data_IF_930501785388
#
_entry.id   IF_930501785388
#
_cell.length_a   1.000
_cell.length_b   1.000
_cell.length_c   1.000
_cell.angle_alpha   90.00
_cell.angle_beta   90.00
_cell.angle_gamma   90.00
#
_symmetry.space_group_name_H-M   'P 1'
#
loop_
_entity.id
_entity.type
_entity.pdbx_description
1 polymer ?
#
# COMPACT_ATOMS: atom_id res chain seq x y z
N UNK A 1 -5.38 22.02 -18.23
CA UNK A 1 -6.53 21.13 -19.12
C UNK A 1 -6.65 20.34 -18.07
N UNK A 2 -8.09 20.06 -17.80
CA UNK A 2 -8.55 18.85 -17.03
C UNK A 2 -9.30 17.49 -18.00
N UNK A 3 -9.11 16.67 -17.63
CA UNK A 3 -9.71 15.21 -18.34
C UNK A 3 -10.91 14.69 -17.69
N UNK A 4 -12.11 14.97 -17.67
CA UNK A 4 -13.20 14.12 -16.44
C UNK A 4 -13.09 12.44 -17.44
N UNK A 5 -12.62 11.60 -16.82
CA UNK A 5 -13.71 10.09 -16.72
C UNK A 5 -14.60 9.48 -16.07
N UNK A 6 -15.45 8.64 -16.65
CA UNK A 6 -16.31 7.55 -15.56
C UNK A 6 -15.71 7.02 -14.96
N UNK A 7 -14.15 6.40 -15.43
CA UNK A 7 -13.85 5.22 -14.53
C UNK A 7 -12.41 5.38 -14.48
N UNK A 8 -11.89 5.41 -13.63
CA UNK A 8 -10.48 5.63 -13.58
C UNK A 8 -9.83 4.88 -13.87
N UNK A 9 -10.13 3.46 -13.15
CA UNK A 9 -9.99 1.77 -13.48
C UNK A 9 -9.66 1.83 -15.24
N UNK A 10 -10.42 2.48 -15.86
CA UNK A 10 -10.79 1.82 -17.00
C UNK A 10 -9.78 2.52 -18.01
N UNK A 11 -10.14 3.92 -17.86
CA UNK A 11 -9.24 4.70 -18.98
C UNK A 11 -7.85 5.59 -18.41
N UNK A 12 -7.04 4.58 -17.24
CA UNK A 12 -5.96 4.65 -16.80
C UNK A 12 -4.91 4.46 -17.35
N UNK A 13 -5.18 2.98 -17.61
CA UNK A 13 -4.18 2.40 -18.77
C UNK A 13 -3.97 3.06 -20.34
N UNK A 14 -5.05 3.41 -20.49
CA UNK A 14 -4.97 4.21 -21.97
C UNK A 14 -4.63 5.49 -21.81
N UNK A 15 -4.57 6.47 -20.64
CA UNK A 15 -4.05 7.73 -20.37
C UNK A 15 -2.57 7.10 -20.08
N UNK A 16 -2.31 6.74 -19.81
CA UNK A 16 -0.64 5.52 -19.48
C UNK A 16 0.43 5.93 -20.44
N UNK A 17 -0.18 5.28 -21.92
CA UNK A 17 0.02 4.82 -23.23
C UNK A 17 -0.03 6.06 -23.43
N UNK A 18 -1.36 7.33 -24.09
CA UNK A 18 -0.98 7.88 -24.93
C UNK A 18 -0.24 9.36 -23.66
N UNK A 19 -0.35 9.59 -22.67
CA UNK A 19 0.33 10.75 -22.19
C UNK A 19 1.70 9.91 -21.12
N UNK A 20 1.70 9.27 -20.94
CA UNK A 20 3.16 8.38 -19.78
C UNK A 20 4.33 8.16 -20.40
N UNK A 21 4.93 8.07 -21.66
CA UNK A 21 5.86 6.93 -22.20
C UNK A 21 6.73 7.75 -23.14
N UNK A 22 6.25 8.82 -23.91
CA UNK A 22 6.60 9.69 -24.90
C UNK A 22 7.17 8.24 -26.08
N UNK A 23 6.11 7.75 -26.10
CA UNK A 23 6.70 5.97 -26.91
C UNK A 23 5.82 6.51 -28.76
N UNK A 24 6.79 6.44 -29.77
CA UNK A 24 6.30 6.91 -31.23
C UNK A 24 5.88 8.21 -31.67
N UNK A 25 6.57 9.08 -30.95
CA UNK A 25 6.87 10.48 -31.69
C UNK A 25 5.55 11.55 -30.99
N UNK A 26 4.75 11.14 -30.37
CA UNK A 26 4.05 11.78 -29.07
C UNK A 26 4.84 12.50 -27.97
N UNK A 27 4.26 13.66 -27.74
CA UNK A 27 5.53 14.67 -26.80
C UNK A 27 4.63 13.68 -25.64
N UNK A 28 5.73 13.66 -24.56
CA UNK A 28 5.06 13.24 -23.17
C UNK A 28 5.02 14.54 -22.77
N UNK A 29 3.22 14.28 -21.85
CA UNK A 29 2.64 15.47 -21.85
C UNK A 29 2.77 15.16 -19.92
N UNK A 30 3.50 15.99 -19.25
CA UNK A 30 2.72 15.48 -17.43
C UNK A 30 2.18 15.81 -17.14
N UNK A 31 1.14 14.41 -16.88
CA UNK A 31 -0.48 14.24 -15.80
C UNK A 31 -0.32 14.21 -14.58
N UNK A 32 -1.74 14.43 -13.96
CA UNK A 32 -1.45 13.99 -12.49
C UNK A 32 -2.70 13.17 -12.74
N UNK A 33 -3.40 12.35 -11.26
CA UNK A 33 -4.46 11.55 -11.47
C UNK A 33 -5.37 12.05 -10.40
N UNK A 34 -6.50 12.40 -10.13
CA UNK A 34 -6.97 12.96 -8.67
C UNK A 34 -8.11 12.23 -8.17
N UNK A 35 -8.10 11.67 -7.61
CA UNK A 35 -9.15 10.61 -6.64
C UNK A 35 -8.84 9.80 -6.63
N UNK A 36 -7.10 9.50 -6.77
CA UNK A 36 -6.55 8.22 -6.49
C UNK A 36 -5.79 8.17 -4.90
N UNK A 37 -5.97 7.24 -4.50
CA UNK A 37 -5.21 7.14 -2.79
C UNK A 37 -3.89 7.32 -2.96
N UNK A 38 -3.23 8.11 -2.22
CA UNK A 38 -1.66 8.54 -2.37
C UNK A 38 -0.69 6.84 -2.10
N UNK A 39 -1.03 5.78 -1.17
CA UNK A 39 -0.72 4.21 -0.98
C UNK A 39 -0.75 3.94 -2.34
N UNK A 40 -2.03 4.19 -3.61
CA UNK A 40 -1.97 3.51 -4.90
C UNK A 40 -1.13 4.38 -5.98
N UNK A 41 -0.60 5.47 -5.64
CA UNK A 41 0.22 6.58 -6.51
C UNK A 41 2.25 5.92 -6.14
N UNK A 42 2.20 5.67 -5.18
CA UNK A 42 3.56 4.91 -5.23
C UNK A 42 3.92 4.04 -4.56
N UNK A 43 4.65 2.90 -4.97
CA UNK A 43 4.84 1.92 -4.48
C UNK A 43 5.56 2.46 -2.76
N UNK A 44 6.37 3.21 -2.79
CA UNK A 44 7.09 3.31 -1.48
C UNK A 44 5.49 3.87 -0.57
N UNK A 45 4.92 4.66 -0.79
CA UNK A 45 3.55 5.05 0.34
C UNK A 45 3.00 3.61 0.49
N UNK A 46 3.14 2.71 -0.09
CA UNK A 46 2.11 1.61 -0.17
C UNK A 46 2.90 0.58 0.93
N UNK A 47 4.54 0.51 0.64
CA UNK A 47 5.50 -0.28 1.38
C UNK A 47 5.37 0.37 3.15
N UNK A 48 5.21 1.34 2.97
CA UNK A 48 5.60 2.26 4.51
C UNK A 48 3.89 1.78 5.53
N UNK A 49 2.95 1.50 4.76
CA UNK A 49 1.43 1.54 5.39
C UNK A 49 1.73 -0.43 5.69
N UNK A 50 1.98 -1.18 4.69
CA UNK A 50 1.77 -2.38 4.82
C UNK A 50 3.52 -2.69 6.10
N UNK A 51 4.08 -1.99 5.54
CA UNK A 51 5.33 -2.07 7.80
C UNK A 51 5.24 -1.78 8.60
N UNK A 52 4.28 -0.94 8.53
CA UNK A 52 3.11 -0.25 9.54
C UNK A 52 2.25 -1.28 10.35
N UNK A 53 1.91 -2.17 9.21
CA UNK A 53 0.51 -3.62 9.46
C UNK A 53 1.48 -4.64 10.12
N UNK A 54 3.14 -4.70 9.49
CA UNK A 54 2.92 -6.24 10.12
C UNK A 54 3.95 -5.67 11.57
N UNK A 55 3.90 -4.21 11.87
CA UNK A 55 4.00 -4.01 13.26
C UNK A 55 3.63 -5.15 14.10
N UNK A 56 1.79 -4.70 14.09
CA UNK A 56 0.99 -5.47 15.32
C UNK A 56 0.62 -6.61 14.02
N UNK A 57 1.06 -6.79 13.33
CA UNK A 57 1.10 -8.46 12.60
C UNK A 57 1.44 -9.87 13.33
N UNK A 58 1.35 -10.70 12.87
CA UNK A 58 1.82 -12.12 13.66
C UNK A 58 3.02 -12.16 13.35
N UNK A 59 4.01 -11.60 11.67
CA UNK A 59 4.37 -11.74 10.97
C UNK A 59 4.74 -13.30 10.29
N UNK A 60 4.06 -13.43 9.78
CA UNK A 60 3.41 -14.76 8.86
C UNK A 60 4.38 -14.54 7.47
N UNK A 61 4.98 -15.86 7.40
CA UNK A 61 5.24 -16.11 5.93
C UNK A 61 4.38 -15.12 4.98
N UNK A 62 2.89 -15.49 4.66
CA UNK A 62 1.95 -14.33 4.25
C UNK A 62 2.51 -13.10 3.79
N UNK A 63 2.30 -12.59 5.11
CA UNK A 63 2.76 -11.18 5.64
C UNK A 63 3.38 -10.32 4.88
N UNK A 64 5.38 -11.08 5.59
CA UNK A 64 6.13 -10.85 5.21
C UNK A 64 6.66 -11.55 3.15
N UNK A 65 6.39 -12.44 3.19
CA UNK A 65 5.81 -12.63 1.50
C UNK A 65 5.39 -11.30 0.75
N UNK A 66 4.43 -11.26 1.44
CA UNK A 66 3.75 -10.03 -0.02
C UNK A 66 4.24 -8.76 0.38
N UNK A 67 5.06 -8.19 1.54
CA UNK A 67 6.00 -7.20 2.09
C UNK A 67 7.11 -6.98 0.98
N UNK A 68 7.90 -8.36 1.17
CA UNK A 68 9.17 -8.97 0.14
C UNK A 68 8.93 -8.94 -1.13
N UNK A 69 7.66 -9.36 -1.95
CA UNK A 69 7.29 -9.50 -3.08
C UNK A 69 7.00 -7.63 -4.01
N UNK A 70 7.19 -6.60 -3.01
CA UNK A 70 7.25 -5.30 -3.19
C UNK A 70 8.51 -4.66 -3.62
N UNK A 71 7.86 -4.57 -5.09
CA UNK A 71 9.87 -4.11 -5.92
C UNK A 71 10.19 -3.04 -4.86
N UNK A 72 10.27 -2.06 -4.26
CA UNK A 72 11.41 -1.08 -3.40
C UNK A 72 11.54 -2.31 -2.27
N UNK A 73 11.14 -3.18 -1.96
CA UNK A 73 11.14 -3.80 -0.63
C UNK A 73 12.01 -4.97 -1.17
N UNK A 74 12.00 -6.08 -1.71
CA UNK A 74 12.86 -6.44 -2.56
C UNK A 74 13.97 -6.10 -3.41
N UNK A 75 14.36 -5.24 -3.63
CA UNK A 75 15.80 -4.14 -4.04
C UNK A 75 16.50 -3.70 -3.08
N UNK A 76 15.37 -3.71 -1.69
CA UNK A 76 16.15 -3.19 -0.65
C UNK A 76 16.78 -4.19 -0.03
N UNK A 77 16.23 -5.46 0.11
CA UNK A 77 16.69 -6.63 0.24
C UNK A 77 17.84 -7.23 -0.81
N UNK A 78 18.30 -6.25 -1.63
CA UNK A 78 19.01 -6.85 -2.36
C UNK A 78 18.73 -8.38 -3.72
N UNK A 79 17.31 -8.44 -3.27
CA UNK A 79 16.82 -9.58 -4.18
C UNK A 79 16.18 -9.21 -5.75
N UNK A 80 16.64 -9.78 -6.66
CA UNK A 80 15.83 -9.15 -7.84
C UNK A 80 14.15 -9.89 -8.42
N UNK A 81 13.39 -9.50 -8.98
CA UNK A 81 12.03 -9.86 -9.06
C UNK A 81 12.33 -11.60 -9.19
N UNK A 82 12.83 -12.42 -10.20
CA UNK A 82 12.96 -13.90 -10.21
C UNK A 82 13.54 -14.10 -8.89
N UNK A 83 14.06 -13.86 -8.42
CA UNK A 83 14.40 -14.53 -6.77
C UNK A 83 13.60 -14.50 -5.31
N UNK A 84 12.73 -13.33 -5.84
CA UNK A 84 11.77 -12.98 -4.72
C UNK A 84 11.09 -14.68 -4.38
N UNK A 85 10.26 -15.04 -5.38
CA UNK A 85 9.76 -16.37 -5.57
C UNK A 85 10.46 -17.74 -5.20
N UNK A 86 11.65 -17.92 -5.79
CA UNK A 86 12.75 -18.91 -4.78
C UNK A 86 13.16 -18.59 -3.54
N UNK A 87 13.02 -17.64 -3.12
CA UNK A 87 13.37 -17.25 -1.71
C UNK A 87 11.78 -17.50 -0.77
N UNK A 88 10.44 -17.37 -1.27
CA UNK A 88 9.56 -17.81 -0.55
C UNK A 88 9.35 -19.35 -0.53
N UNK A 89 9.44 -19.97 -1.90
CA UNK A 89 9.78 -21.69 -2.02
C UNK A 89 10.39 -22.25 -1.14
N UNK A 90 11.54 -21.22 -0.70
CA UNK A 90 12.62 -22.00 0.49
C UNK A 90 12.50 -22.09 1.81
N UNK A 91 11.16 -20.76 2.00
CA UNK A 91 10.88 -20.49 3.17
C UNK A 91 9.45 -21.69 3.48
N UNK A 92 8.79 -21.83 2.54
CA UNK A 92 7.66 -22.98 2.31
C UNK A 92 8.40 -24.18 3.08
N UNK A 93 9.56 -24.47 1.78
CA UNK A 93 9.76 -25.90 2.21
C UNK A 93 10.58 -26.25 3.18
N UNK A 94 11.13 -24.78 4.64
CA UNK A 94 11.78 -24.86 5.70
C UNK A 94 10.36 -25.09 6.56
N UNK A 95 9.44 -24.90 6.33
CA UNK A 95 8.00 -25.00 7.31
C UNK A 95 7.81 -23.45 7.91
N UNK A 96 8.48 -22.45 7.26
CA UNK A 96 7.81 -21.05 8.11
C UNK A 96 6.99 -20.94 7.78
N UNK A 97 5.87 -21.04 9.29
CA UNK A 97 4.69 -20.41 9.31
C UNK A 97 3.90 -18.94 9.84
N UNK A 98 4.77 -18.46 10.89
CA UNK A 98 4.79 -17.03 11.83
C UNK A 98 5.11 -17.19 12.72
N UNK A 99 5.66 -15.71 13.29
CA UNK A 99 6.12 -15.96 14.19
C UNK A 99 7.92 -15.39 14.16
N UNK A 100 8.24 -14.65 15.32
CA UNK A 100 10.08 -14.61 14.78
C UNK A 100 10.31 -16.17 15.58
N UNK A 101 10.06 -16.17 16.84
CA UNK A 101 10.42 -17.17 17.47
C UNK A 101 9.55 -17.59 18.57
N UNK A 102 9.74 -18.34 19.19
CA UNK A 102 9.08 -19.07 20.53
C UNK A 102 8.48 -17.60 21.76
N UNK A 103 9.45 -17.25 21.72
CA UNK A 103 9.71 -16.00 22.72
C UNK A 103 8.15 -15.05 22.46
N UNK A 104 8.74 -14.30 21.18
CA UNK A 104 8.15 -13.55 20.31
C UNK A 104 6.24 -14.05 20.41
N UNK A 105 6.43 -15.39 20.01
CA UNK A 105 5.03 -16.10 20.22
C UNK A 105 4.30 -16.09 21.46
N UNK A 106 5.06 -16.39 22.34
CA UNK A 106 4.87 -16.37 23.76
C UNK A 106 4.37 -14.72 24.73
N UNK A 107 5.88 -14.17 24.36
CA UNK A 107 5.27 -12.69 24.88
C UNK A 107 4.15 -11.64 24.27
N UNK A 108 4.04 -12.15 23.18
CA UNK A 108 3.10 -11.29 22.36
C UNK A 108 1.34 -11.49 22.69
N UNK A 109 1.76 -12.84 22.42
CA UNK A 109 0.19 -13.56 22.29
C UNK A 109 0.06 -14.85 23.28
N UNK A 110 0.61 -14.53 23.99
CA UNK A 110 0.42 -15.54 25.27
C UNK A 110 0.47 -17.16 25.04
N UNK A 111 1.21 -17.54 23.89
CA UNK A 111 1.06 -19.18 23.75
C UNK A 111 2.33 -19.84 24.39
N UNK A 112 2.44 -21.11 24.23
CA UNK A 112 3.47 -21.77 24.42
C UNK A 112 4.32 -21.87 23.57
N UNK A 113 5.48 -21.53 24.34
CA UNK A 113 6.97 -20.98 23.79
C UNK A 113 7.18 -22.41 22.23
N UNK A 114 6.50 -22.66 21.60
CA UNK A 114 6.88 -23.57 20.54
C UNK A 114 7.60 -22.84 19.18
N UNK A 115 8.80 -24.03 19.12
CA UNK A 115 9.36 -23.03 17.81
C UNK A 115 8.93 -23.79 16.70
N UNK A 116 8.30 -24.58 16.17
CA UNK A 116 7.82 -25.27 15.00
C UNK A 116 6.82 -24.27 13.94
N UNK A 117 7.83 -24.05 13.28
CA UNK A 117 7.08 -23.20 12.29
C UNK A 117 7.61 -21.62 12.51
N UNK A 118 8.54 -21.31 13.34
CA UNK A 118 8.65 -19.78 13.42
C UNK A 118 9.86 -19.67 12.45
N UNK A 119 10.08 -18.60 12.34
CA UNK A 119 11.13 -17.87 11.19
C UNK A 119 12.43 -18.25 11.81
N UNK A 120 13.17 -18.25 12.88
CA UNK A 120 13.89 -18.70 13.64
C UNK A 120 14.60 -20.28 13.35
N UNK A 121 13.18 -21.27 13.44
CA UNK A 121 13.43 -22.42 13.31
C UNK A 121 13.29 -22.90 11.45
N UNK A 122 12.65 -22.23 10.89
CA UNK A 122 13.25 -22.35 9.89
C UNK A 122 14.24 -21.86 8.84
N UNK A 123 15.00 -20.68 9.15
CA UNK A 123 16.02 -20.22 9.12
C UNK A 123 17.32 -21.36 9.05
N UNK A 124 17.11 -21.35 10.48
CA UNK A 124 18.18 -22.65 11.17
C UNK A 124 17.96 -23.72 10.16
N UNK A 125 17.10 -24.44 9.83
CA UNK A 125 16.85 -25.52 9.29
C UNK A 125 17.95 -25.72 8.16
N UNK A 126 16.84 -24.73 7.48
CA UNK A 126 17.54 -23.66 5.81
C UNK A 126 19.43 -24.01 5.76
N UNK A 127 19.75 -23.15 6.44
CA UNK A 127 21.30 -23.25 7.11
C UNK A 127 22.14 -24.20 7.13
N UNK A 128 21.64 -25.27 8.11
CA UNK A 128 21.83 -26.22 8.63
C UNK A 128 22.08 -27.29 6.92
N UNK A 129 21.11 -27.32 6.53
CA UNK A 129 20.94 -27.76 5.18
C UNK A 129 22.12 -26.97 4.25
N UNK A 130 22.70 -26.02 4.18
CA UNK A 130 23.45 -25.51 3.22
C UNK A 130 24.75 -26.27 4.02
N UNK A 131 24.81 -26.30 5.20
CA UNK A 131 25.97 -26.77 5.71
C UNK A 131 26.50 -27.76 5.64
N UNK A 132 25.94 -29.01 6.08
CA UNK A 132 25.61 -30.60 5.80
C UNK A 132 25.35 -30.71 4.57
N UNK A 133 24.77 -30.67 3.61
CA UNK A 133 24.19 -31.15 2.61
C UNK A 133 22.92 -32.00 2.72
N UNK A 134 21.98 -32.27 1.87
CA UNK A 134 20.79 -33.33 1.96
C UNK A 134 21.44 -34.49 3.48
N UNK A 135 20.73 -34.26 4.56
CA UNK A 135 20.48 -35.52 5.32
C UNK A 135 19.16 -35.56 6.09
N UNK A 136 19.26 -36.75 6.45
CA UNK A 136 17.83 -37.30 6.91
C UNK A 136 18.43 -37.36 8.89
N UNK A 137 19.41 -37.07 8.65
CA UNK A 137 19.84 -36.87 10.20
C UNK A 137 19.98 -35.82 11.16
N UNK A 138 19.13 -35.73 12.21
CA UNK A 138 18.50 -34.28 13.29
C UNK A 138 20.25 -34.31 13.52
N UNK A 139 20.25 -33.01 13.98
CA UNK A 139 21.29 -32.07 14.38
C UNK A 139 20.92 -31.32 15.63
N UNK A 140 20.84 -31.47 16.72
CA UNK A 140 20.53 -30.52 17.69
C UNK A 140 19.17 -30.36 17.66
N UNK A 141 18.04 -31.46 17.51
CA UNK A 141 17.03 -31.64 17.18
C UNK A 141 16.37 -30.98 16.29
N UNK A 142 17.20 -29.79 15.24
CA UNK A 142 16.28 -29.28 13.79
C UNK A 142 16.97 -30.72 12.92
N UNK A 143 15.49 -30.80 11.63
CA UNK A 143 16.20 -31.71 10.40
C UNK A 143 16.67 -30.37 9.75
N UNK A 144 17.46 -30.72 8.84
CA UNK A 144 18.00 -30.16 7.64
C UNK A 144 17.03 -30.07 6.70
N UNK A 145 16.92 -28.64 6.02
CA UNK A 145 16.27 -28.55 4.67
C UNK A 145 16.85 -28.54 3.68
N UNK A 146 17.65 -29.75 2.49
CA UNK A 146 18.04 -29.82 1.59
C UNK A 146 17.97 -28.10 0.77
N UNK A 147 19.17 -27.48 0.78
CA UNK A 147 19.12 -26.63 -0.05
C UNK A 147 20.00 -27.08 -1.29
N UNK A 148 19.24 -26.52 -2.70
CA UNK A 148 19.51 -27.62 -4.15
C UNK A 148 20.35 -27.79 -4.45
N UNK A 149 21.06 -26.12 -4.22
CA UNK A 149 22.49 -25.55 -4.78
C UNK A 149 23.33 -24.59 -3.84
N UNK A 150 24.52 -24.47 -4.57
CA UNK A 150 25.63 -23.24 -3.98
C UNK A 150 25.21 -22.15 -4.66
N UNK A 151 24.18 -21.87 -4.86
CA UNK A 151 23.72 -19.81 -5.05
C UNK A 151 22.86 -20.31 -4.04
N UNK A 152 22.24 -21.13 -3.50
CA UNK A 152 21.31 -20.61 -2.64
C UNK A 152 21.86 -20.30 -1.53
N UNK A 153 23.20 -20.39 -0.80
CA UNK A 153 23.44 -20.04 0.01
C UNK A 153 23.75 -18.47 0.36
N UNK A 154 24.04 -17.61 -0.94
CA UNK A 154 23.94 -16.65 -1.47
C UNK A 154 22.58 -15.76 -1.26
N UNK A 155 21.59 -16.40 -1.84
CA UNK A 155 19.88 -16.34 -1.63
C UNK A 155 19.36 -16.14 0.09
N UNK A 156 20.05 -17.25 0.60
CA UNK A 156 19.51 -17.15 2.29
C UNK A 156 20.55 -16.51 2.99
N UNK A 157 21.61 -15.87 2.85
CA UNK A 157 22.27 -14.75 3.21
C UNK A 157 21.42 -13.86 3.23
N UNK A 158 20.85 -13.06 2.25
CA UNK A 158 20.20 -11.94 1.78
C UNK A 158 19.00 -12.17 2.79
N UNK A 159 18.29 -13.15 2.91
CA UNK A 159 16.32 -13.16 3.14
C UNK A 159 17.27 -13.26 4.88
N UNK A 160 17.97 -13.99 5.09
CA UNK A 160 17.90 -13.72 6.42
C UNK A 160 18.38 -12.63 7.35
N UNK A 161 19.75 -11.90 6.47
CA UNK A 161 19.96 -10.36 6.96
C UNK A 161 18.22 -9.62 6.79
N UNK A 162 17.70 -9.63 5.90
CA UNK A 162 15.97 -9.23 5.31
C UNK A 162 15.60 -8.89 6.75
N UNK A 163 15.07 -10.46 6.62
CA UNK A 163 13.97 -10.63 7.99
C UNK A 163 14.65 -10.43 9.63
N UNK A 164 15.78 -10.36 9.78
CA UNK A 164 16.31 -9.66 10.73
C UNK A 164 16.48 -8.21 11.01
N UNK A 165 16.56 -7.34 9.60
CA UNK A 165 15.89 -6.16 9.58
C UNK A 165 14.76 -5.88 9.93
N UNK A 166 13.82 -6.46 9.19
CA UNK A 166 12.04 -6.27 9.56
C UNK A 166 12.18 -6.67 10.94
N UNK A 167 12.73 -7.44 11.71
CA UNK A 167 11.94 -7.87 13.21
C UNK A 167 12.59 -6.80 13.64
N UNK A 168 13.96 -6.55 14.10
CA UNK A 168 14.53 -4.75 14.49
C UNK A 168 13.35 -3.95 14.57
N UNK A 169 13.25 -3.69 13.20
CA UNK A 169 12.73 -2.74 12.52
C UNK A 169 11.12 -2.43 13.51
N UNK A 170 10.35 -4.11 13.23
CA UNK A 170 8.58 -4.54 14.15
C UNK A 170 9.21 -4.06 15.85
N UNK A 171 10.39 -4.63 16.05
CA UNK A 171 10.49 -4.13 17.69
C UNK A 171 10.84 -2.98 18.14
N UNK A 172 11.82 -1.87 17.39
CA UNK A 172 11.74 -0.50 17.42
C UNK A 172 10.60 0.01 17.34
N UNK A 173 9.50 -0.04 16.44
CA UNK A 173 7.97 0.41 16.19
C UNK A 173 7.06 0.21 17.24
N UNK A 174 6.89 -0.75 17.74
CA UNK A 174 6.11 -1.28 18.88
C UNK A 174 6.72 -0.28 19.92
N UNK A 175 7.55 -0.21 20.40
CA UNK A 175 7.74 1.35 21.68
C UNK A 175 6.97 2.57 21.18
N UNK A 176 5.98 2.50 22.13
CA UNK A 176 5.45 3.80 22.53
C UNK A 176 6.43 5.09 22.44
N UNK A 177 5.87 5.91 21.99
CA UNK A 177 7.04 7.14 21.59
C UNK A 177 6.04 8.17 21.53
N UNK A 178 6.73 9.77 22.08
CA UNK A 178 6.10 10.64 22.08
C UNK A 178 5.77 11.28 20.22
N UNK A 179 4.79 11.98 20.55
CA UNK A 179 4.03 12.16 18.94
C UNK A 179 5.40 12.61 18.25
N UNK A 180 6.60 13.58 18.83
CA UNK A 180 7.49 14.18 17.72
C UNK A 180 8.46 13.25 16.86
N UNK A 181 8.26 11.98 17.76
CA UNK A 181 9.61 11.25 17.38
C UNK A 181 9.23 10.37 16.17
N UNK A 182 7.92 10.54 16.11
CA UNK A 182 7.11 9.15 15.17
C UNK A 182 7.43 9.51 13.69
N UNK A 183 7.66 10.63 13.05
CA UNK A 183 7.76 11.31 11.62
C UNK A 183 9.67 10.51 11.58
N UNK A 184 10.27 10.94 12.23
CA UNK A 184 11.44 10.88 12.44
C UNK A 184 12.27 8.85 12.09
N UNK A 185 10.91 8.40 13.40
CA UNK A 185 11.09 6.49 13.70
C UNK A 185 11.03 6.03 11.86
N UNK A 186 9.42 6.61 11.35
CA UNK A 186 8.72 5.79 10.24
C UNK A 186 9.43 6.21 9.43
N UNK A 187 10.48 7.45 9.10
CA UNK A 187 11.25 7.46 8.14
C UNK A 187 12.54 6.61 8.06
N UNK A 188 13.37 6.42 9.21
CA UNK A 188 14.18 5.84 9.37
C UNK A 188 13.85 4.46 8.92
N UNK A 189 12.76 3.70 9.65
CA UNK A 189 12.42 2.16 9.51
C UNK A 189 12.10 2.14 7.67
N UNK A 190 11.86 3.03 7.51
CA UNK A 190 11.66 3.26 5.76
C UNK A 190 12.58 2.82 4.97
N UNK A 191 13.75 3.37 5.54
CA UNK A 191 14.49 4.17 4.73
C UNK A 191 15.98 2.11 5.12
N UNK A 192 15.60 1.33 5.89
CA UNK A 192 16.37 0.57 6.08
C UNK A 192 15.69 -1.30 5.05
N UNK A 193 13.87 -0.36 5.63
CA UNK A 193 13.44 -1.52 4.42
C UNK A 193 12.92 -1.46 3.19
N UNK A 194 13.12 -0.44 2.57
CA UNK A 194 12.66 0.03 1.32
C UNK A 194 13.51 0.74 0.58
N UNK A 195 13.67 0.37 -0.88
CA UNK A 195 14.48 1.30 -1.66
C UNK A 195 13.88 2.31 -2.08
N UNK A 196 15.44 3.37 -2.02
CA UNK A 196 14.68 4.92 -2.31
C UNK A 196 15.66 5.83 -3.08
N UNK A 197 15.85 5.63 -4.49
CA UNK A 197 16.94 5.72 -5.68
C UNK A 197 16.70 6.50 -6.41
N UNK A 198 15.61 7.10 -6.48
CA UNK A 198 14.98 8.02 -7.30
C UNK A 198 14.12 9.51 -6.84
N UNK A 199 13.84 10.16 -7.67
CA UNK A 199 13.59 11.51 -7.11
C UNK A 199 12.27 11.79 -6.92
N UNK A 200 10.86 10.23 -7.35
CA UNK A 200 9.32 10.25 -6.95
C UNK A 200 9.44 9.47 -5.95
N UNK A 201 10.42 8.01 -5.49
CA UNK A 201 10.41 7.64 -4.32
C UNK A 201 10.73 8.66 -3.06
N UNK A 202 11.93 9.11 -3.53
CA UNK A 202 12.26 10.60 -2.20
C UNK A 202 10.98 11.28 -2.29
N UNK A 203 10.28 11.65 -3.35
CA UNK A 203 9.27 12.43 -3.23
C UNK A 203 7.98 11.85 -2.14
N UNK A 204 8.25 10.91 -2.49
CA UNK A 204 6.78 9.87 -1.53
C UNK A 204 7.25 9.79 -0.39
N UNK A 205 8.46 9.60 -0.04
CA UNK A 205 8.55 9.65 1.69
C UNK A 205 8.84 11.04 2.11
N UNK A 206 8.65 12.30 1.39
CA UNK A 206 8.53 13.42 2.29
C UNK A 206 6.93 13.20 2.20
N UNK A 207 6.10 12.69 1.19
CA UNK A 207 5.03 13.10 1.89
C UNK A 207 4.36 12.34 3.22
N UNK A 208 4.91 10.92 3.12
CA UNK A 208 4.52 9.91 4.20
C UNK A 208 5.43 11.11 5.56
N UNK A 209 6.20 11.12 5.64
CA UNK A 209 6.63 12.38 6.79
C UNK A 209 5.69 13.25 7.00
N UNK A 210 5.27 14.38 6.20
CA UNK A 210 4.55 15.37 6.08
C UNK A 210 3.19 14.92 6.58
N UNK A 211 2.34 13.78 6.27
CA UNK A 211 1.30 12.85 6.73
C UNK A 211 1.33 12.27 7.74
N UNK A 212 2.64 12.43 8.93
CA UNK A 212 2.03 11.80 10.17
C UNK A 212 2.40 13.40 10.92
N UNK A 213 3.49 13.85 10.40
CA UNK A 213 4.06 15.32 10.69
C UNK A 213 2.87 16.86 11.59
N UNK A 214 1.95 16.22 10.35
CA UNK A 214 0.91 17.52 10.19
C UNK A 214 0.05 17.12 11.16
N UNK A 215 -0.66 15.85 11.23
CA UNK A 215 -1.69 15.66 12.00
C UNK A 215 -1.31 15.24 13.94
N UNK A 216 -0.20 15.07 14.07
CA UNK A 216 0.23 15.37 15.27
C UNK A 216 1.11 16.50 15.54
N UNK A 217 0.97 17.47 15.17
CA UNK A 217 1.65 18.66 15.18
C UNK A 217 0.59 19.49 16.48
N UNK A 218 -0.85 18.78 16.57
CA UNK A 218 -1.77 19.44 17.40
C UNK A 218 -1.50 19.10 18.48
N UNK A 219 -1.15 17.40 18.57
CA UNK A 219 -1.26 16.43 19.55
C UNK A 219 0.11 16.67 20.18
N UNK A 220 1.19 16.79 19.42
CA UNK A 220 2.45 17.21 20.30
C UNK A 220 2.03 18.81 21.09
N UNK A 221 1.44 19.33 20.92
CA UNK A 221 1.25 20.80 21.91
C UNK A 221 0.45 20.54 22.90
N UNK A 222 -0.66 19.90 22.76
CA UNK A 222 -1.82 19.16 23.82
C UNK A 222 -1.25 18.88 24.84
N UNK A 223 0.17 17.22 24.18
CA UNK A 223 0.09 16.48 25.13
C UNK A 223 1.95 15.97 24.67
N UNK A 224 2.58 16.97 24.94
CA UNK A 224 4.01 16.92 24.07
C UNK A 224 4.91 15.37 25.25
N UNK A 225 4.16 15.05 25.73
CA UNK A 225 5.01 13.95 26.92
C UNK A 225 4.19 12.68 27.10
N UNK A 226 2.76 12.64 25.97
CA UNK A 226 2.11 11.73 25.90
C UNK A 226 2.86 10.50 24.49
N UNK A 227 3.03 9.32 25.55
CA UNK A 227 3.51 8.46 24.28
C UNK A 227 2.41 7.37 23.45
N UNK A 228 2.41 7.77 22.05
CA UNK A 228 1.88 7.04 21.39
C UNK A 228 1.99 5.89 21.07
N UNK A 229 1.23 4.82 20.66
CA UNK A 229 1.79 3.30 19.94
C UNK A 229 1.72 3.28 18.38
N UNK A 230 2.23 2.70 17.75
CA UNK A 230 2.32 2.31 16.05
C UNK A 230 0.64 1.73 15.91
N UNK A 231 -0.22 1.50 16.14
CA UNK A 231 -1.60 1.66 16.15
C UNK A 231 -2.37 2.96 15.93
N UNK A 232 -1.95 4.06 16.29
CA UNK A 232 -2.62 5.15 16.01
C UNK A 232 -2.02 5.94 15.11
N UNK A 233 -0.26 5.72 14.51
CA UNK A 233 0.41 5.94 13.54
C UNK A 233 -0.16 5.71 12.19
N UNK A 234 -0.27 4.52 12.58
CA UNK A 234 -1.22 3.38 11.21
C UNK A 234 -2.56 4.12 11.03
N UNK A 235 -2.91 4.25 11.76
CA UNK A 235 -4.99 5.18 11.62
C UNK A 235 -4.56 6.37 10.89
N UNK A 236 -3.66 7.41 11.70
CA UNK A 236 -3.43 8.39 11.08
C UNK A 236 -3.25 8.53 9.56
N UNK A 237 -2.05 7.39 9.51
CA UNK A 237 -1.70 7.51 8.14
C UNK A 237 -2.48 6.81 6.86
N UNK A 238 -3.08 5.97 7.48
CA UNK A 238 -4.20 5.27 6.67
C UNK A 238 -5.71 6.40 6.23
N UNK A 239 -6.01 7.12 6.74
CA UNK A 239 -6.42 8.34 6.82
C UNK A 239 -5.92 9.39 5.92
N UNK A 240 -4.77 10.02 6.25
CA UNK A 240 -3.88 10.70 5.45
C UNK A 240 -3.50 10.34 4.02
N UNK A 241 -3.20 9.05 3.66
CA UNK A 241 -2.54 8.67 2.47
C UNK A 241 -4.24 7.96 2.13
N UNK A 242 -4.91 7.65 2.89
CA UNK A 242 -6.25 6.76 1.55
C UNK A 242 -7.06 8.04 1.29
N UNK A 243 -7.83 9.01 2.11
CA UNK A 243 -8.25 10.21 1.53
C UNK A 243 -7.78 11.28 0.89
N UNK A 244 -6.36 11.66 1.16
CA UNK A 244 -5.37 12.57 0.69
C UNK A 244 -5.63 12.83 -0.92
N UNK A 245 -6.37 11.76 -1.63
CA UNK A 245 -6.50 11.65 -3.04
C UNK A 245 -6.25 12.87 -3.89
N UNK A 246 -7.05 14.11 -3.04
CA UNK A 246 -7.51 15.43 -3.93
C UNK A 246 -6.28 16.62 -3.89
N UNK A 247 -6.15 16.91 -2.61
CA UNK A 247 -5.21 18.15 -2.41
C UNK A 247 -3.77 18.49 -2.87
N UNK A 248 -2.97 17.83 -3.37
CA UNK A 248 -1.55 17.84 -3.75
C UNK A 248 -1.48 17.59 -5.43
N UNK A 249 -2.29 17.30 -6.37
CA UNK A 249 -2.50 17.12 -7.95
C UNK A 249 -3.14 18.33 -8.47
N UNK A 250 -3.80 19.33 -7.54
CA UNK A 250 -4.57 20.37 -8.31
C UNK A 250 -3.66 21.55 -8.28
N UNK A 251 -2.44 21.93 -7.88
CA UNK A 251 -1.15 23.21 -8.40
C UNK A 251 -0.40 22.93 -8.90
N UNK A 252 -0.01 21.83 -9.91
CA UNK A 252 0.99 21.21 -10.46
C UNK A 252 0.15 21.31 -11.97
N UNK A 253 1.41 21.91 -12.93
CA UNK A 253 0.89 22.45 -14.31
C UNK A 253 0.93 21.02 -15.18
N UNK A 254 0.36 21.17 -15.86
CA UNK A 254 0.07 19.93 -16.92
C UNK A 254 -1.06 19.51 -17.14
N UNK A 255 -1.71 17.84 -17.58
CA UNK A 255 -2.21 17.22 -17.85
C UNK A 255 -3.61 16.89 -16.40
N UNK A 256 -4.91 17.32 -15.73
CA UNK A 256 -5.15 16.92 -14.72
C UNK A 256 -6.15 15.55 -15.25
N UNK A 257 -6.34 14.50 -14.71
CA UNK A 257 -7.19 13.12 -15.03
C UNK A 257 -7.70 13.24 -13.70
N UNK A 258 -9.36 13.38 -13.84
CA UNK A 258 -10.32 13.37 -12.78
C UNK A 258 -11.42 12.62 -13.16
N UNK A 259 -11.99 11.45 -11.71
CA UNK A 259 -13.34 11.02 -11.98
C UNK A 259 -14.20 11.85 -12.42
N UNK A 260 -15.54 11.91 -13.21
CA UNK A 260 -16.52 12.35 -13.43
C UNK A 260 -17.64 12.02 -11.87
N UNK A 261 -17.24 13.63 -11.71
CA UNK A 261 -18.39 12.87 -10.00
C UNK A 261 -18.78 14.44 -10.14
N UNK A 262 -20.48 14.34 -9.59
CA UNK A 262 -21.32 15.64 -9.04
C UNK A 262 -20.60 16.71 -7.61
N UNK A 263 -20.27 17.82 -8.53
CA UNK A 263 -19.66 18.56 -7.49
C UNK A 263 -18.07 18.71 -7.21
N UNK A 264 -17.21 17.89 -8.63
CA UNK A 264 -16.28 17.71 -7.80
C UNK A 264 -15.74 18.17 -8.87
N UNK A 265 -16.06 19.59 -10.07
CA UNK A 265 -15.60 20.12 -11.12
C UNK A 265 -14.91 21.25 -10.62
N UNK A 266 -13.81 21.07 -10.87
CA UNK A 266 -12.53 21.80 -11.09
C UNK A 266 -12.15 23.15 -11.84
N UNK A 267 -12.57 24.33 -11.96
CA UNK A 267 -12.21 25.36 -13.39
C UNK A 267 -11.56 25.29 -14.00
N UNK A 268 -11.26 24.76 -14.74
CA UNK A 268 -10.10 24.91 -15.89
C UNK A 268 -10.28 25.31 -17.52
N UNK A 269 -9.33 26.03 -17.67
CA UNK A 269 -9.09 26.67 -19.21
C UNK A 269 -9.89 25.80 -20.87
N UNK A 270 -9.18 24.21 -20.31
CA UNK A 270 -9.72 23.31 -21.05
C UNK A 270 -10.34 21.94 -20.29
N UNK A 271 -11.47 21.77 -20.47
CA UNK A 271 -12.01 20.78 -19.67
C UNK A 271 -11.96 19.71 -21.11
N UNK A 272 -12.24 18.46 -20.93
CA UNK A 272 -12.36 17.42 -21.69
C UNK A 272 -12.67 15.66 -21.28
N UNK A 273 -13.75 15.34 -21.41
CA UNK A 273 -14.31 14.38 -20.51
C UNK A 273 -14.78 13.28 -21.41
N UNK A 274 -14.43 12.02 -21.35
CA UNK A 274 -14.10 10.66 -21.89
C UNK A 274 -14.99 9.77 -21.26
N UNK A 275 -15.75 8.85 -21.85
CA UNK A 275 -16.64 7.78 -21.50
C UNK A 275 -18.23 8.14 -21.50
N UNK A 276 -18.51 9.08 -22.18
CA UNK A 276 -19.41 9.55 -22.70
C UNK A 276 -20.85 8.45 -23.30
N UNK A 277 -20.40 7.17 -23.24
CA UNK A 277 -21.03 6.60 -23.72
C UNK A 277 -22.60 5.97 -23.06
N UNK A 278 -23.44 5.18 -23.78
CA UNK A 278 -24.59 4.86 -23.38
C UNK A 278 -24.51 3.82 -22.08
N UNK A 279 -23.16 3.31 -21.32
CA UNK A 279 -23.25 2.85 -20.00
C UNK A 279 -22.62 3.66 -19.17
N UNK A 280 -22.92 4.95 -19.38
CA UNK A 280 -23.39 6.09 -18.40
C UNK A 280 -24.78 5.74 -16.99
N UNK A 281 -24.84 4.95 -17.12
CA UNK A 281 -25.75 4.61 -15.75
C UNK A 281 -24.49 5.05 -15.11
N UNK A 282 -24.70 5.84 -13.60
CA UNK A 282 -23.65 6.04 -12.79
C UNK A 282 -24.47 4.64 -11.90
N UNK A 283 -23.54 3.73 -11.66
CA UNK A 283 -23.93 1.99 -11.53
C UNK A 283 -25.20 1.46 -11.32
N UNK A 284 -25.49 0.39 -11.59
CA UNK A 284 -26.49 -0.36 -11.49
C UNK A 284 -27.08 0.33 -9.91
N UNK A 285 -27.76 1.41 -10.01
CA UNK A 285 -27.63 2.09 -8.47
C UNK A 285 -29.03 1.08 -8.12
N UNK A 286 -28.66 0.16 -6.89
CA UNK A 286 -29.36 0.19 -5.82
C UNK A 286 -29.96 1.06 -5.26
N UNK A 287 -31.22 1.54 -5.66
CA UNK A 287 -32.25 2.28 -4.83
C UNK A 287 -31.41 2.23 -4.18
N UNK A 288 -31.06 3.64 -3.34
CA UNK A 288 -30.79 3.67 -1.68
C UNK A 288 -32.62 3.68 -1.14
N UNK A 289 -32.38 2.65 -0.41
CA UNK A 289 -34.01 2.57 0.22
C UNK A 289 -34.95 3.94 0.57
N UNK A 290 -33.42 4.63 0.86
CA UNK A 290 -34.59 6.20 1.14
C UNK A 290 -34.45 7.01 0.31
N UNK A 291 -33.98 7.10 -0.92
CA UNK A 291 -34.21 7.77 -2.50
C UNK A 291 -35.55 8.12 -2.48
N UNK A 292 -36.71 8.92 -2.19
CA UNK A 292 -37.73 9.03 -2.18
C UNK A 292 -37.97 9.54 -3.45
N UNK A 293 -37.56 9.94 -4.25
CA UNK A 293 -37.53 10.71 -6.00
C UNK A 293 -37.13 9.47 -7.14
N UNK A 294 -36.67 8.59 -6.29
CA UNK A 294 -36.68 7.07 -7.27
C UNK A 294 -37.38 6.03 -7.00
N UNK A 295 -38.53 6.24 -5.71
CA UNK A 295 -39.69 4.96 -5.81
C UNK A 295 -41.25 5.41 -6.53
N UNK A 296 -41.09 4.22 -7.27
CA UNK A 296 -41.96 4.26 -8.65
C UNK A 296 -43.32 4.00 -8.14
N UNK A 297 -43.74 4.20 -7.07
CA UNK A 297 -44.72 3.53 -6.49
C UNK A 297 -45.34 5.13 -5.88
N UNK A 298 -44.90 6.52 -5.69
CA UNK A 298 -45.05 7.53 -5.03
C UNK A 298 -45.99 8.23 -6.12
N UNK A 299 -47.26 8.37 -6.79
CA UNK A 299 -47.76 9.72 -7.50
C UNK A 299 -47.30 10.84 -7.41
N UNK A 300 -46.61 11.77 -6.13
CA UNK A 300 -46.31 12.93 -6.84
C UNK A 300 -44.55 12.89 -6.83
N UNK A 301 -43.98 11.77 -6.84
CA UNK A 301 -42.46 11.75 -7.55
C UNK A 301 -42.36 11.36 -8.66
N UNK A 302 -43.62 11.29 -9.35
CA UNK A 302 -43.70 10.83 -11.04
C UNK A 302 -43.29 12.25 -11.67
N UNK A 303 -43.59 13.18 -11.43
CA UNK A 303 -43.39 14.38 -11.87
C UNK A 303 -41.96 15.09 -11.57
N UNK A 304 -41.35 14.48 -10.53
CA UNK A 304 -40.02 14.90 -10.25
C UNK A 304 -39.01 13.79 -10.91
N UNK A 305 -39.19 12.48 -10.89
CA UNK A 305 -38.55 11.38 -11.57
C UNK A 305 -38.32 11.99 -13.09
N UNK A 306 -39.36 12.44 -13.82
CA UNK A 306 -39.44 13.25 -15.12
C UNK A 306 -37.81 14.19 -15.80
N UNK A 307 -37.85 14.39 -14.38
CA UNK A 307 -36.31 15.32 -14.18
C UNK A 307 -34.65 15.14 -13.95
N UNK A 308 -35.80 13.89 -13.11
CA UNK A 308 -34.08 13.01 -13.41
C UNK A 308 -34.35 11.34 -13.03
N UNK A 309 -34.53 10.91 -14.20
CA UNK A 309 -34.24 9.70 -14.29
C UNK A 309 -33.28 8.80 -14.40
N UNK A 310 -33.37 8.18 -13.73
CA UNK A 310 -32.11 7.06 -13.29
C UNK A 310 -30.65 7.82 -12.69
N UNK A 311 -30.33 8.67 -12.37
CA UNK A 311 -29.18 9.65 -12.16
C UNK A 311 -28.54 10.07 -13.38
N UNK A 312 -29.40 9.95 -14.25
CA UNK A 312 -28.54 10.86 -15.58
C UNK A 312 -28.93 12.35 -15.30
N UNK A 313 -29.44 13.06 -14.52
CA UNK A 313 -29.28 14.17 -14.04
C UNK A 313 -28.08 14.60 -13.53
N UNK A 314 -27.86 13.43 -12.22
CA UNK A 314 -26.62 13.84 -11.93
C UNK A 314 -25.13 14.28 -12.81
N UNK A 315 -24.91 13.16 -13.57
CA UNK A 315 -24.01 13.00 -15.07
C UNK A 315 -24.54 14.30 -15.97
N UNK A 316 -25.59 15.00 -16.30
CA UNK A 316 -25.72 16.03 -16.58
C UNK A 316 -25.57 17.69 -16.34
N UNK A 317 -25.96 17.28 -14.47
CA UNK A 317 -25.34 18.13 -13.98
C UNK A 317 -24.02 18.45 -13.70
N UNK A 318 -22.76 17.29 -13.49
CA UNK A 318 -21.36 17.10 -13.38
C UNK A 318 -21.20 17.63 -14.75
N UNK A 319 -21.67 17.47 -15.88
CA UNK A 319 -21.43 18.06 -17.70
C UNK A 319 -21.43 19.52 -17.64
N UNK A 320 -22.69 19.75 -17.18
CA UNK A 320 -22.91 21.65 -17.02
C UNK A 320 -21.86 22.17 -16.50
N UNK A 321 -21.71 21.63 -15.11
CA UNK A 321 -21.01 22.38 -14.64
C UNK A 321 -19.70 22.21 -15.12
N UNK A 322 -18.93 21.44 -15.68
CA UNK A 322 -17.50 21.15 -16.48
C UNK A 322 -17.49 21.83 -18.10
#
# INVERSE_FOLDING_TARGET
ITLYVTSLEEYLPAVDIAFGSGVDGNPWIPFTVAGRPLREQSPVTGAVLDLLALVDGRLSLRELGAFLALPPVAAAAGLSEDEVPEALALLERARVVWGRDAADRSSRFGLPALEEGTWREGLDRLALGIATGPSDAVVDGLLPVAGETLGAGGLLARVIAWSDTVFEVCDELRVARPAREWAPAVEGATRRLVHVDDAAAASALRVVRAAVEAPLATFTRLAPDADLGVAVIRAVLESELGDAAGASGHLRGGLRVCRLEPGTVIPSAVVLIAGLGDSLHPGGSGSLSWDLLNRSDATTAMEFTAEHPDGRADALDAFRAA
#
